data_IF_960874115895
#
_entry.id   IF_960874115895
#
_cell.length_a   1.000
_cell.length_b   1.000
_cell.length_c   1.000
_cell.angle_alpha   90.00
_cell.angle_beta   90.00
_cell.angle_gamma   90.00
#
_symmetry.space_group_name_H-M   'P 1'
#
loop_
_entity.id
_entity.type
_entity.pdbx_description
1 polymer ?
#
# COMPACT_ATOMS: atom_id res chain seq x y z
N UNK A 1 57.56 -13.07 -23.67
CA UNK A 1 57.92 -13.40 -22.27
C UNK A 1 56.95 -12.10 -21.51
N UNK A 2 55.98 -12.91 -20.88
CA UNK A 2 55.74 -13.98 -20.07
C UNK A 2 54.12 -14.31 -20.56
N UNK A 3 53.86 -15.98 -20.70
CA UNK A 3 52.40 -15.76 -20.33
C UNK A 3 52.34 -16.31 -18.18
N UNK A 4 50.86 -16.35 -18.78
CA UNK A 4 50.49 -16.22 -17.65
C UNK A 4 48.96 -16.41 -17.81
N UNK A 5 48.92 -18.12 -17.50
CA UNK A 5 47.56 -18.57 -18.28
C UNK A 5 47.05 -18.67 -16.82
N UNK A 6 45.54 -18.34 -16.84
CA UNK A 6 44.28 -18.43 -15.36
C UNK A 6 43.19 -19.60 -16.09
N UNK A 7 43.09 -20.94 -16.30
CA UNK A 7 42.05 -21.44 -16.55
C UNK A 7 41.66 -22.34 -14.91
N UNK A 8 40.21 -21.94 -15.61
CA UNK A 8 39.23 -22.98 -14.18
C UNK A 8 38.10 -22.70 -13.30
N UNK A 9 37.38 -22.46 -12.76
CA UNK A 9 36.44 -23.48 -12.62
C UNK A 9 34.61 -23.19 -13.04
N UNK A 10 34.48 -24.12 -13.44
CA UNK A 10 33.02 -23.76 -13.80
C UNK A 10 31.87 -24.92 -12.73
N UNK A 11 31.40 -23.76 -12.00
CA UNK A 11 30.26 -24.55 -11.25
C UNK A 11 29.15 -23.71 -10.98
N UNK A 12 28.23 -23.57 -11.86
CA UNK A 12 26.39 -24.07 -11.50
C UNK A 12 26.02 -22.88 -10.49
N UNK A 13 25.32 -21.85 -10.64
CA UNK A 13 24.36 -21.18 -9.71
C UNK A 13 23.72 -19.95 -10.52
N UNK A 14 22.25 -20.69 -11.18
CA UNK A 14 21.29 -20.23 -12.45
C UNK A 14 21.06 -18.66 -11.24
N UNK A 15 21.37 -17.63 -11.75
CA UNK A 15 20.91 -16.02 -11.57
C UNK A 15 19.87 -15.63 -12.69
N UNK A 16 18.60 -15.93 -12.76
CA UNK A 16 17.58 -15.60 -13.28
C UNK A 16 16.63 -14.52 -12.84
N UNK A 17 16.84 -13.03 -12.69
CA UNK A 17 16.51 -12.13 -12.11
C UNK A 17 16.37 -11.04 -12.52
N UNK A 18 15.78 -10.80 -13.57
CA UNK A 18 15.54 -9.75 -14.42
C UNK A 18 14.83 -9.76 -15.76
N UNK A 19 13.56 -9.79 -15.63
CA UNK A 19 12.41 -9.42 -16.19
C UNK A 19 11.10 -9.33 -15.51
N UNK A 20 11.07 -7.99 -15.15
CA UNK A 20 9.51 -7.29 -15.27
C UNK A 20 9.93 -5.83 -14.79
N UNK A 21 10.45 -5.07 -15.43
CA UNK A 21 10.56 -3.58 -15.40
C UNK A 21 9.95 -2.41 -16.93
N UNK A 22 9.99 -3.39 -17.93
CA UNK A 22 9.59 -2.96 -18.98
C UNK A 22 8.30 -2.98 -19.66
N UNK A 23 7.77 -2.51 -19.36
CA UNK A 23 6.06 -2.78 -19.84
C UNK A 23 5.51 -1.53 -19.73
N UNK A 24 5.91 -0.39 -19.26
CA UNK A 24 4.59 0.86 -18.94
C UNK A 24 5.53 2.14 -19.02
N UNK A 25 6.09 2.52 -20.08
CA UNK A 25 6.91 3.30 -20.98
C UNK A 25 6.63 3.57 -22.33
N UNK A 26 5.45 3.57 -23.04
CA UNK A 26 5.41 3.56 -24.24
C UNK A 26 3.83 4.10 -24.71
N UNK A 27 3.42 5.64 -24.35
CA UNK A 27 2.10 5.84 -24.85
C UNK A 27 1.89 7.11 -24.99
N UNK A 28 1.61 8.39 -25.94
CA UNK A 28 1.98 9.23 -26.49
C UNK A 28 1.62 10.54 -26.19
N UNK A 29 2.18 11.60 -26.11
CA UNK A 29 2.06 13.06 -25.69
C UNK A 29 0.84 13.52 -26.95
N UNK A 30 -0.46 13.83 -26.20
CA UNK A 30 -1.63 14.35 -26.79
C UNK A 30 -1.60 16.42 -26.19
N UNK A 31 -2.22 17.05 -27.16
CA UNK A 31 -2.26 18.19 -26.97
C UNK A 31 -3.10 18.85 -26.49
N UNK A 32 -2.64 20.36 -26.40
CA UNK A 32 -3.59 21.71 -25.55
C UNK A 32 -4.51 21.69 -26.80
N UNK A 33 -5.69 22.26 -26.10
CA UNK A 33 -6.46 22.86 -26.33
C UNK A 33 -7.18 23.90 -25.55
N UNK A 34 -7.79 24.87 -25.75
CA UNK A 34 -8.41 25.97 -24.92
C UNK A 34 -9.83 25.89 -24.50
N UNK A 35 -9.87 26.70 -23.17
CA UNK A 35 -11.19 27.42 -22.82
C UNK A 35 -12.91 26.99 -23.55
N UNK A 36 -13.72 26.74 -22.18
CA UNK A 36 -14.44 27.80 -22.04
C UNK A 36 -15.55 27.11 -20.47
N UNK A 37 -16.18 28.15 -20.23
CA UNK A 37 -16.97 27.80 -19.23
C UNK A 37 -16.88 28.23 -17.50
N UNK A 38 -16.54 29.05 -16.92
CA UNK A 38 -17.37 29.44 -15.84
C UNK A 38 -18.48 29.99 -16.19
N UNK A 39 -19.21 29.51 -15.32
CA UNK A 39 -20.68 29.96 -15.14
C UNK A 39 -21.81 28.49 -14.98
N UNK A 40 -21.69 28.26 -13.45
CA UNK A 40 -22.17 27.25 -13.21
C UNK A 40 -22.59 26.64 -11.42
N UNK A 41 -21.76 27.65 -10.80
CA UNK A 41 -21.69 27.13 -9.26
C UNK A 41 -22.24 28.01 -8.51
N UNK A 42 -23.47 29.08 -8.53
CA UNK A 42 -24.39 30.05 -8.03
C UNK A 42 -25.51 30.17 -8.01
N UNK A 43 -26.21 29.44 -7.22
CA UNK A 43 -27.15 29.35 -6.88
C UNK A 43 -27.71 28.24 -6.68
N UNK A 44 -27.56 26.98 -5.64
CA UNK A 44 -28.18 26.20 -4.66
C UNK A 44 -28.10 26.21 -3.35
N UNK A 45 -28.01 27.51 -2.71
CA UNK A 45 -28.08 27.52 -1.04
C UNK A 45 -28.85 28.44 0.08
N UNK A 46 -29.86 28.92 -0.98
CA UNK A 46 -30.81 29.68 -0.30
C UNK A 46 -32.24 29.61 -0.79
N UNK A 47 -33.21 28.90 0.36
CA UNK A 47 -34.65 28.70 0.98
C UNK A 47 -34.99 26.99 0.93
N UNK A 48 -34.11 26.88 2.39
CA UNK A 48 -35.18 26.31 2.60
C UNK A 48 -35.29 26.58 4.36
N UNK A 49 -36.34 27.30 3.99
CA UNK A 49 -37.03 28.62 4.95
C UNK A 49 -38.80 28.12 5.15
N UNK A 50 -38.94 27.09 5.33
CA UNK A 50 -39.98 26.66 6.08
C UNK A 50 -40.41 25.31 6.80
N UNK A 51 -40.11 25.94 7.72
CA UNK A 51 -40.86 24.91 9.10
C UNK A 51 -41.81 26.21 10.07
N UNK A 52 -42.83 25.84 9.95
CA UNK A 52 -43.73 26.05 10.80
C UNK A 52 -43.75 26.98 12.32
N UNK A 53 -44.10 28.12 12.64
CA UNK A 53 -44.11 28.24 13.89
C UNK A 53 -44.77 27.52 14.83
N UNK A 54 -44.62 26.72 15.65
CA UNK A 54 -45.64 26.34 16.61
C UNK A 54 -45.36 27.45 17.97
N UNK A 55 -45.97 27.86 18.35
CA UNK A 55 -46.68 29.04 19.32
C UNK A 55 -46.60 27.97 20.75
N UNK A 56 -45.21 28.28 21.38
CA UNK A 56 -44.83 28.34 23.19
C UNK A 56 -45.23 29.55 23.57
N UNK A 57 -46.43 29.44 23.91
CA UNK A 57 -46.59 30.66 24.95
C UNK A 57 -45.55 31.24 26.19
N UNK A 58 -45.60 32.40 26.16
CA UNK A 58 -44.50 33.42 27.58
C UNK A 58 -45.03 32.47 28.63
N UNK A 59 -43.86 32.11 29.27
CA UNK A 59 -43.89 31.95 30.58
C UNK A 59 -42.73 32.74 30.78
N UNK A 60 -42.99 34.05 31.62
CA UNK A 60 -42.26 34.79 32.30
C UNK A 60 -42.21 34.45 33.73
N UNK A 61 -40.87 33.56 33.57
CA UNK A 61 -40.28 33.45 34.87
C UNK A 61 -39.02 34.45 35.02
N UNK A 62 -39.03 35.38 36.07
CA UNK A 62 -37.98 36.26 36.51
C UNK A 62 -36.61 35.73 36.26
N UNK A 63 -35.53 37.28 35.87
CA UNK A 63 -34.64 36.98 36.23
C UNK A 63 -33.85 36.19 37.51
N UNK A 64 -32.19 35.66 36.81
CA UNK A 64 -31.17 35.75 37.59
C UNK A 64 -31.13 34.75 38.80
N UNK A 65 -31.56 33.74 38.54
CA UNK A 65 -30.73 32.76 39.54
C UNK A 65 -29.23 32.13 39.24
N UNK A 66 -28.33 33.08 39.47
CA UNK A 66 -27.06 32.11 38.93
C UNK A 66 -26.29 32.61 40.59
N UNK A 67 -26.19 31.52 41.16
CA UNK A 67 -25.08 31.15 42.09
C UNK A 67 -24.63 30.20 41.91
N UNK A 68 -23.08 30.17 41.29
CA UNK A 68 -21.96 29.24 42.01
C UNK A 68 -22.05 28.67 43.14
N UNK A 69 -22.67 27.43 43.12
CA UNK A 69 -22.12 27.11 44.78
C UNK A 69 -22.64 25.36 44.33
N UNK A 70 -21.70 25.05 44.71
CA UNK A 70 -21.66 23.30 44.10
C UNK A 70 -22.58 22.80 45.46
N UNK A 71 -23.65 21.87 45.75
CA UNK A 71 -24.61 21.22 44.98
C UNK A 71 -25.73 22.34 44.54
N UNK A 72 -26.39 21.90 43.00
CA UNK A 72 -27.35 22.42 43.31
C UNK A 72 -28.61 22.15 43.89
N UNK A 73 -29.63 22.84 44.33
CA UNK A 73 -30.59 22.16 45.85
C UNK A 73 -31.97 21.99 44.80
N UNK A 74 -31.67 22.08 43.62
CA UNK A 74 -33.06 21.78 43.37
C UNK A 74 -33.05 20.49 42.77
N UNK A 75 -33.87 19.57 43.45
CA UNK A 75 -34.29 18.10 42.78
C UNK A 75 -35.40 17.55 41.76
N UNK A 76 -34.66 17.73 40.75
CA UNK A 76 -35.76 17.24 38.77
C UNK A 76 -36.69 15.99 39.43
N UNK A 77 -35.37 14.65 40.10
CA UNK A 77 -35.96 13.86 40.12
C UNK A 77 -37.54 13.56 41.37
N UNK A 78 -38.85 12.99 40.72
CA UNK A 78 -39.71 13.22 41.69
C UNK A 78 -39.51 12.34 43.10
N UNK A 79 -39.66 13.22 44.17
CA UNK A 79 -39.52 13.16 45.52
C UNK A 79 -39.83 12.22 46.41
N UNK A 80 -39.78 10.69 45.97
CA UNK A 80 -40.28 9.70 46.50
C UNK A 80 -40.23 9.73 48.23
N UNK A 81 -41.00 10.08 48.55
CA UNK A 81 -41.46 10.03 50.30
C UNK A 81 -41.31 8.97 51.63
N UNK A 82 -40.21 8.36 50.72
CA UNK A 82 -39.22 7.10 51.37
C UNK A 82 -40.57 6.10 51.02
N UNK A 83 -41.09 6.19 49.97
CA UNK A 83 -41.82 5.22 49.49
C UNK A 83 -41.44 4.16 49.03
N UNK A 84 -41.88 2.39 49.24
CA UNK A 84 -40.74 1.69 48.93
C UNK A 84 -40.52 1.26 47.64
N UNK A 85 -39.04 1.42 47.51
CA UNK A 85 -39.00 1.26 46.02
C UNK A 85 -39.46 -0.09 45.01
N UNK A 86 -40.57 0.20 44.76
CA UNK A 86 -40.95 -0.97 43.46
C UNK A 86 -40.09 -2.17 43.04
N UNK A 87 -40.27 -3.12 43.45
CA UNK A 87 -39.33 -4.38 42.80
C UNK A 87 -39.35 -4.52 41.67
N UNK A 88 -38.28 -4.14 40.75
CA UNK A 88 -38.00 -4.18 38.78
C UNK A 88 -38.22 -5.52 38.52
N UNK A 89 -39.59 -5.40 37.92
CA UNK A 89 -40.96 -6.34 37.55
C UNK A 89 -39.51 -7.26 36.22
N UNK A 90 -39.23 -8.46 36.37
CA UNK A 90 -38.47 -9.22 35.27
C UNK A 90 -39.48 -8.52 34.15
N UNK A 91 -38.39 -8.36 33.07
CA UNK A 91 -38.97 -8.33 31.48
C UNK A 91 -39.12 -9.56 30.97
N UNK A 92 -40.63 -9.42 30.08
CA UNK A 92 -41.12 -10.41 29.85
C UNK A 92 -39.59 -11.13 28.65
N UNK A 93 -39.62 -12.41 27.91
CA UNK A 93 -38.86 -12.73 27.51
C UNK A 93 -38.92 -12.60 26.35
N UNK A 94 -40.38 -12.41 25.77
CA UNK A 94 -40.53 -11.54 24.19
C UNK A 94 -39.99 -10.95 23.94
N UNK A 95 -39.81 -9.38 25.22
CA UNK A 95 -39.17 -7.95 24.76
C UNK A 95 -37.67 -8.20 24.95
N UNK A 96 -37.19 -8.93 25.53
CA UNK A 96 -35.89 -9.37 25.66
C UNK A 96 -35.54 -9.87 23.95
N UNK A 97 -36.30 -10.96 23.44
CA UNK A 97 -35.75 -11.47 22.11
C UNK A 97 -35.99 -10.25 21.17
N UNK A 98 -37.24 -9.92 21.24
CA UNK A 98 -37.22 -8.67 20.42
C UNK A 98 -35.89 -7.37 20.43
N UNK A 99 -35.76 -7.08 21.94
CA UNK A 99 -34.52 -6.32 21.68
C UNK A 99 -32.98 -6.62 21.61
N UNK A 100 -33.02 -8.17 21.61
CA UNK A 100 -31.92 -8.79 20.82
C UNK A 100 -31.36 -9.23 19.23
N UNK A 101 -33.00 -9.23 18.62
CA UNK A 101 -33.09 -9.53 17.28
C UNK A 101 -32.89 -8.06 16.82
N UNK A 102 -33.33 -6.74 17.39
CA UNK A 102 -33.20 -5.75 16.95
C UNK A 102 -31.36 -4.89 17.42
N UNK A 103 -30.74 -5.52 17.88
CA UNK A 103 -29.57 -5.21 17.76
C UNK A 103 -28.73 -5.79 17.05
N UNK A 104 -29.09 -7.08 16.62
CA UNK A 104 -28.19 -8.42 15.84
C UNK A 104 -28.33 -7.75 14.24
N UNK A 105 -29.33 -7.24 13.90
CA UNK A 105 -30.15 -6.51 12.46
C UNK A 105 -29.48 -5.21 12.32
N UNK A 106 -28.99 -4.42 13.54
CA UNK A 106 -27.99 -2.95 13.33
C UNK A 106 -27.03 -3.33 13.32
N UNK A 107 -26.13 -4.48 13.95
CA UNK A 107 -24.73 -4.82 13.94
C UNK A 107 -24.50 -5.17 12.40
N UNK A 108 -25.53 -6.16 11.74
CA UNK A 108 -25.64 -6.77 10.55
C UNK A 108 -25.42 -5.54 9.65
N UNK A 109 -26.11 -4.42 9.35
CA UNK A 109 -26.48 -3.79 8.89
C UNK A 109 -24.78 -2.72 8.99
N UNK A 110 -24.61 -2.11 10.02
CA UNK A 110 -22.83 -1.85 10.07
C UNK A 110 -22.13 -2.76 9.82
N UNK A 111 -21.97 -4.27 9.97
CA UNK A 111 -20.82 -4.94 8.86
C UNK A 111 -20.76 -4.37 7.64
N UNK A 112 -21.90 -5.00 6.86
CA UNK A 112 -22.52 -4.32 5.35
C UNK A 112 -22.08 -3.26 4.87
N UNK A 113 -21.93 -2.36 5.38
CA UNK A 113 -21.86 -1.12 5.25
C UNK A 113 -20.77 -0.63 5.29
N UNK A 114 -19.50 -1.27 6.37
CA UNK A 114 -18.24 -1.09 6.84
C UNK A 114 -17.37 -2.36 5.31
N UNK A 115 -17.91 -3.17 5.42
CA UNK A 115 -17.79 -4.22 4.06
C UNK A 115 -17.35 -3.81 2.57
N UNK A 116 -19.46 -3.08 2.68
CA UNK A 116 -18.69 -2.46 1.36
C UNK A 116 -18.18 -1.26 0.79
N UNK A 117 -17.51 -0.70 1.75
CA UNK A 117 -16.59 0.85 2.01
C UNK A 117 -14.84 -0.36 1.72
N UNK A 118 -15.12 -1.32 1.74
CA UNK A 118 -13.65 -2.14 1.13
C UNK A 118 -12.42 -1.47 2.16
N UNK A 119 -11.21 -2.05 2.20
CA UNK A 119 -10.11 -1.57 3.42
C UNK A 119 -9.10 -0.99 2.13
N UNK A 120 -9.03 0.58 2.98
CA UNK A 120 -8.12 1.24 2.74
C UNK A 120 -6.99 1.31 2.75
N UNK A 121 -6.50 0.99 1.32
CA UNK A 121 -5.08 1.01 1.42
C UNK A 121 -4.02 2.03 2.29
N UNK A 122 -2.62 1.43 3.04
CA UNK A 122 -2.28 2.46 3.80
C UNK A 122 -1.36 3.17 2.62
N UNK A 123 -1.42 4.35 2.56
CA UNK A 123 -0.46 5.50 1.95
C UNK A 123 1.28 4.70 1.69
N UNK A 124 1.66 5.05 0.59
CA UNK A 124 2.90 4.60 0.13
C UNK A 124 3.88 5.55 0.30
N UNK A 125 4.78 5.79 1.69
CA UNK A 125 5.44 7.24 2.20
C UNK A 125 6.61 7.57 1.24
N UNK A 126 6.98 6.92 0.32
CA UNK A 126 7.82 6.86 -0.35
C UNK A 126 7.91 7.72 -1.47
N UNK A 127 6.32 7.09 -2.42
CA UNK A 127 5.71 7.81 -3.40
C UNK A 127 5.01 9.56 -3.04
N UNK A 128 4.61 9.39 -1.70
CA UNK A 128 3.82 10.89 -1.64
C UNK A 128 4.58 11.89 -1.27
N UNK A 129 4.68 13.22 -1.77
CA UNK A 129 5.62 14.04 -1.57
C UNK A 129 4.92 14.85 -0.40
N UNK A 130 5.20 14.86 0.91
CA UNK A 130 4.76 15.62 2.24
C UNK A 130 4.78 17.40 1.94
N UNK A 131 3.68 17.46 2.20
CA UNK A 131 2.86 18.71 2.66
C UNK A 131 4.52 19.62 2.75
N UNK A 132 5.08 19.08 4.01
CA UNK A 132 6.04 19.95 4.35
C UNK A 132 7.39 20.38 3.21
N UNK A 133 7.42 19.33 2.35
CA UNK A 133 8.36 19.47 1.19
C UNK A 133 7.69 20.52 0.12
N UNK A 134 6.52 20.62 0.07
CA UNK A 134 5.98 21.58 -1.21
C UNK A 134 5.97 22.97 -0.47
N UNK A 135 5.53 23.53 0.87
CA UNK A 135 5.51 24.46 1.34
C UNK A 135 7.10 25.12 1.75
N UNK A 136 8.02 24.40 1.33
CA UNK A 136 9.44 24.81 1.41
C UNK A 136 10.21 24.42 0.41
N UNK A 137 9.26 24.48 -0.83
CA UNK A 137 10.12 24.39 -2.07
C UNK A 137 10.86 25.51 -2.88
N UNK A 138 10.03 26.38 -2.31
CA UNK A 138 10.61 27.86 -2.82
C UNK A 138 11.64 28.29 -2.36
N UNK A 139 11.92 27.85 -0.81
CA UNK A 139 13.29 28.74 0.36
C UNK A 139 14.34 27.57 0.09
N UNK A 140 13.99 26.23 -0.26
CA UNK A 140 15.27 25.63 -0.35
C UNK A 140 15.37 24.91 -1.79
N UNK A 141 15.00 26.06 -3.16
CA UNK A 141 15.14 25.29 -4.25
C UNK A 141 16.77 25.94 -4.33
N UNK A 142 17.43 24.92 -5.12
CA UNK A 142 18.71 25.38 -5.21
C UNK A 142 18.78 26.00 -6.80
N UNK A 143 19.68 26.95 -7.00
CA UNK A 143 19.77 27.51 -8.30
C UNK A 143 20.26 26.74 -9.67
N UNK A 144 19.60 26.97 -10.40
CA UNK A 144 20.11 25.63 -11.57
C UNK A 144 21.31 26.02 -11.71
N UNK A 145 21.79 24.83 -12.15
CA UNK A 145 23.86 25.69 -12.50
C UNK A 145 23.38 25.56 -14.21
N UNK A 146 24.11 26.28 -14.98
CA UNK A 146 24.06 26.63 -15.80
C UNK A 146 25.39 25.71 -16.56
N UNK A 147 25.40 24.83 -17.25
CA UNK A 147 26.09 24.08 -17.61
C UNK A 147 26.74 24.16 -19.17
N UNK A 148 28.02 23.97 -19.07
CA UNK A 148 28.94 24.81 -20.72
C UNK A 148 28.39 23.53 -21.45
N UNK A 149 28.11 24.32 -23.05
CA UNK A 149 27.38 23.05 -23.81
C UNK A 149 28.38 21.82 -24.37
N UNK A 150 30.15 22.25 -23.63
CA UNK A 150 31.00 20.83 -24.06
C UNK A 150 30.64 19.91 -22.90
N UNK A 151 29.68 20.39 -21.46
CA UNK A 151 29.77 19.41 -20.93
C UNK A 151 28.06 18.63 -21.29
N UNK A 152 27.42 19.43 -21.94
CA UNK A 152 25.99 19.08 -22.17
C UNK A 152 26.37 17.62 -23.39
N UNK A 153 27.30 18.06 -24.72
CA UNK A 153 27.89 17.34 -25.11
C UNK A 153 28.10 15.68 -24.83
N UNK A 154 29.02 16.05 -24.15
CA UNK A 154 29.80 14.84 -23.45
C UNK A 154 28.69 13.99 -22.56
N UNK A 155 27.90 14.69 -21.64
CA UNK A 155 26.36 13.87 -21.00
C UNK A 155 26.26 12.86 -22.11
N UNK A 156 25.75 14.06 -23.63
CA UNK A 156 25.24 12.99 -24.72
C UNK A 156 25.78 11.95 -25.29
N UNK A 157 27.04 12.27 -25.54
CA UNK A 157 27.71 10.88 -25.86
C UNK A 157 27.95 9.71 -25.00
N UNK A 158 28.16 10.58 -23.50
CA UNK A 158 28.09 9.14 -22.54
C UNK A 158 26.91 8.18 -22.33
N UNK A 159 25.74 8.99 -22.71
CA UNK A 159 24.83 8.25 -23.07
C UNK A 159 24.06 7.29 -23.98
N UNK A 160 24.35 7.85 -25.03
CA UNK A 160 24.80 6.89 -25.94
C UNK A 160 25.49 6.13 -26.07
N UNK A 161 27.08 5.75 -25.52
CA UNK A 161 27.49 4.88 -25.08
C UNK A 161 27.14 3.86 -23.85
N UNK A 162 26.26 4.64 -22.83
CA UNK A 162 25.70 3.44 -21.72
C UNK A 162 24.51 2.91 -22.71
N UNK A 163 23.61 3.09 -23.62
CA UNK A 163 22.57 2.69 -24.22
C UNK A 163 23.47 1.41 -25.11
N UNK A 164 24.26 1.89 -25.91
CA UNK A 164 24.94 0.28 -26.38
C UNK A 164 25.82 -0.28 -25.61
N UNK A 165 26.05 -0.08 -24.18
CA UNK A 165 26.48 -1.07 -23.14
C UNK A 165 25.23 -1.79 -22.77
N UNK A 166 24.47 -1.34 -22.36
CA UNK A 166 23.13 -1.85 -22.02
C UNK A 166 22.28 -2.33 -23.07
N UNK A 167 22.92 -2.50 -23.98
CA UNK A 167 21.82 -3.02 -25.35
C UNK A 167 22.70 -4.43 -25.71
N UNK A 168 24.12 -4.01 -25.55
CA UNK A 168 25.05 -5.58 -25.74
C UNK A 168 24.86 -6.63 -25.00
N UNK A 169 24.79 -6.00 -23.48
CA UNK A 169 24.62 -6.71 -22.24
C UNK A 169 23.07 -7.73 -22.17
N UNK A 170 22.30 -6.65 -22.59
CA UNK A 170 20.82 -7.68 -23.09
C UNK A 170 20.64 -8.36 -23.92
N UNK A 171 21.11 -7.77 -25.22
CA UNK A 171 21.74 -9.31 -25.73
C UNK A 171 22.30 -10.53 -25.80
N UNK A 172 23.39 -10.58 -24.87
CA UNK A 172 24.12 -11.23 -24.12
C UNK A 172 23.80 -12.30 -23.23
N UNK A 173 22.83 -11.71 -22.44
CA UNK A 173 22.05 -12.14 -20.97
C UNK A 173 20.80 -12.97 -21.71
N UNK A 174 19.79 -12.66 -22.96
CA UNK A 174 18.73 -13.32 -23.69
C UNK A 174 19.44 -13.93 -24.44
N UNK A 175 20.70 -14.54 -24.91
CA UNK A 175 21.55 -15.50 -25.54
C UNK A 175 21.52 -16.52 -24.62
N UNK A 176 22.07 -16.52 -23.26
CA UNK A 176 22.31 -17.26 -22.52
C UNK A 176 20.63 -17.71 -21.99
N UNK A 177 19.77 -17.05 -21.50
CA UNK A 177 18.45 -17.58 -21.35
C UNK A 177 18.10 -18.35 -22.43
N UNK A 178 18.06 -18.02 -23.62
CA UNK A 178 17.44 -18.61 -24.73
C UNK A 178 18.33 -19.95 -25.05
N UNK A 179 19.69 -20.37 -24.79
CA UNK A 179 20.05 -21.67 -24.68
C UNK A 179 19.89 -22.53 -23.52
N UNK A 180 19.84 -21.80 -22.38
CA UNK A 180 19.11 -22.56 -20.87
C UNK A 180 17.72 -23.20 -21.35
N UNK A 181 16.81 -22.24 -21.93
CA UNK A 181 15.33 -22.74 -22.49
C UNK A 181 15.55 -23.91 -23.14
N UNK A 182 16.37 -23.90 -24.17
CA UNK A 182 16.53 -24.88 -25.32
C UNK A 182 16.83 -26.09 -24.77
N UNK A 183 18.18 -25.89 -24.11
CA UNK A 183 18.67 -26.71 -23.54
C UNK A 183 17.46 -27.98 -22.53
N UNK A 184 17.06 -27.37 -21.51
CA UNK A 184 15.75 -27.56 -20.61
C UNK A 184 14.77 -28.47 -21.63
N UNK A 185 14.38 -27.57 -22.73
CA UNK A 185 13.40 -28.06 -23.62
C UNK A 185 13.76 -29.67 -24.58
N UNK A 186 15.26 -29.60 -24.81
CA UNK A 186 15.52 -30.66 -25.71
C UNK A 186 15.99 -31.97 -24.33
N UNK A 187 16.26 -32.04 -23.16
CA UNK A 187 16.33 -32.66 -22.05
C UNK A 187 15.04 -33.11 -21.51
N UNK A 188 13.61 -32.21 -21.53
CA UNK A 188 12.45 -32.79 -21.36
C UNK A 188 11.76 -33.60 -22.68
N UNK A 189 12.90 -33.47 -23.78
CA UNK A 189 11.87 -34.65 -24.98
C UNK A 189 12.90 -35.95 -25.00
N UNK A 190 14.61 -35.98 -24.45
CA UNK A 190 14.99 -37.04 -24.36
C UNK A 190 14.37 -37.82 -22.66
N UNK A 191 13.84 -37.17 -21.75
CA UNK A 191 13.24 -37.48 -20.97
C UNK A 191 12.14 -38.70 -21.34
N UNK A 192 11.38 -38.08 -22.13
CA UNK A 192 9.72 -38.35 -22.50
C UNK A 192 10.22 -39.33 -22.98
N UNK A 193 11.61 -39.88 -24.08
CA UNK A 193 11.67 -40.60 -25.21
C UNK A 193 12.10 -42.08 -24.18
N UNK A 194 12.82 -41.60 -23.14
CA UNK A 194 13.28 -42.94 -22.25
C UNK A 194 11.95 -43.59 -21.46
N UNK A 195 11.82 -42.27 -20.29
CA UNK A 195 10.71 -42.82 -19.49
C UNK A 195 9.70 -41.60 -19.38
N UNK A 196 8.22 -42.32 -20.23
CA UNK A 196 7.58 -41.22 -19.55
C UNK A 196 6.52 -40.60 -17.69
N UNK A 197 6.95 -41.59 -17.56
CA UNK A 197 6.69 -41.49 -15.61
C UNK A 197 7.72 -40.30 -15.24
N UNK A 198 8.64 -40.29 -15.31
CA UNK A 198 9.70 -39.44 -14.74
C UNK A 198 9.51 -38.12 -15.62
N UNK A 199 8.87 -37.99 -16.46
CA UNK A 199 8.59 -36.61 -17.43
C UNK A 199 7.80 -36.15 -16.89
N UNK A 200 6.34 -37.12 -16.39
CA UNK A 200 5.19 -36.52 -15.97
C UNK A 200 5.30 -35.96 -14.00
N UNK A 201 6.40 -36.64 -13.43
CA UNK A 201 6.79 -36.07 -12.21
C UNK A 201 7.86 -34.65 -12.62
N UNK A 202 8.69 -34.36 -13.45
CA UNK A 202 9.26 -33.53 -14.16
C UNK A 202 8.57 -32.22 -14.24
N UNK A 203 6.91 -32.81 -15.09
CA UNK A 203 6.63 -31.15 -15.31
C UNK A 203 5.69 -30.83 -13.80
N UNK A 204 4.94 -31.99 -13.35
CA UNK A 204 4.73 -31.63 -11.66
C UNK A 204 5.22 -30.09 -11.11
N UNK A 205 6.63 -30.58 -10.93
CA UNK A 205 7.42 -29.67 -10.42
C UNK A 205 7.73 -28.24 -10.98
N UNK A 206 7.65 -27.94 -12.18
CA UNK A 206 7.82 -26.90 -12.96
C UNK A 206 6.26 -25.94 -13.67
N UNK A 207 5.65 -26.92 -13.21
CA UNK A 207 3.93 -26.41 -13.61
C UNK A 207 3.33 -25.15 -12.60
N UNK A 208 3.71 -24.33 -13.14
CA UNK A 208 2.83 -23.31 -12.14
C UNK A 208 1.21 -23.04 -12.75
N UNK A 209 0.96 -23.60 -13.51
CA UNK A 209 -0.63 -23.60 -13.44
C UNK A 209 -1.06 -25.02 -13.05
N UNK A 210 -0.82 -25.96 -12.52
CA UNK A 210 -1.54 -26.98 -11.93
C UNK A 210 -1.54 -27.22 -10.51
N UNK A 211 -2.28 -27.46 -9.87
CA UNK A 211 -2.67 -27.37 -8.38
C UNK A 211 -1.60 -27.93 -7.52
N UNK A 212 -0.02 -28.18 -8.02
CA UNK A 212 0.87 -28.82 -7.14
C UNK A 212 2.48 -28.41 -7.68
N UNK A 213 2.24 -26.97 -7.44
CA UNK A 213 3.73 -26.22 -6.72
C UNK A 213 3.78 -27.08 -6.16
N UNK A 214 5.50 -27.75 -5.67
CA UNK A 214 6.14 -28.02 -4.45
C UNK A 214 6.59 -26.75 -3.79
N UNK A 215 5.36 -26.64 -2.72
CA UNK A 215 5.01 -25.52 -1.26
C UNK A 215 6.84 -25.53 -1.02
N UNK A 216 7.38 -26.30 -1.21
CA UNK A 216 8.84 -25.96 -0.64
C UNK A 216 9.70 -25.54 -1.28
N UNK A 217 9.40 -25.00 -2.89
CA UNK A 217 9.77 -23.57 -3.05
C UNK A 217 9.76 -22.36 -2.94
N UNK A 218 8.91 -22.28 -2.19
CA UNK A 218 7.73 -20.62 -1.94
C UNK A 218 8.12 -21.00 -0.53
N UNK A 219 8.31 -20.08 0.16
CA UNK A 219 8.69 -18.76 0.50
C UNK A 219 10.81 -19.24 -0.19
N UNK A 220 11.06 -18.49 -1.30
CA UNK A 220 12.59 -18.51 -1.62
C UNK A 220 12.82 -16.86 -0.90
N UNK A 221 13.92 -16.63 0.41
CA UNK A 221 14.25 -15.72 0.21
C UNK A 221 16.23 -16.07 -0.21
N UNK A 222 16.00 -14.42 -0.98
CA UNK A 222 17.57 -14.04 -1.04
C UNK A 222 17.96 -12.97 -1.05
N UNK A 223 19.33 -13.33 -0.06
CA UNK A 223 19.99 -11.54 0.28
C UNK A 223 20.61 -11.24 -1.06
N UNK A 224 20.83 -10.07 -2.06
CA UNK A 224 21.53 -9.85 -2.59
C UNK A 224 23.14 -9.95 -2.41
N UNK A 225 24.31 -9.80 -3.30
CA UNK A 225 25.51 -9.81 -3.14
C UNK A 225 25.42 -8.52 -2.36
N UNK A 226 26.68 -8.69 -1.02
CA UNK A 226 27.19 -7.25 -0.19
C UNK A 226 28.27 -6.29 -1.05
N UNK A 227 28.35 -5.51 -1.14
CA UNK A 227 29.38 -4.52 -1.54
C UNK A 227 31.13 -5.11 -0.65
N UNK A 228 30.95 -5.59 0.26
CA UNK A 228 32.03 -6.48 0.66
C UNK A 228 31.54 -7.19 1.59
N UNK A 229 32.72 -8.49 1.84
CA UNK A 229 32.17 -9.87 2.64
C UNK A 229 32.22 -9.60 4.22
N UNK A 230 31.72 -10.48 4.86
CA UNK A 230 31.15 -10.11 6.43
C UNK A 230 33.14 -10.46 6.82
N UNK A 231 33.29 -9.27 8.01
CA UNK A 231 34.48 -9.19 8.69
C UNK A 231 34.34 -10.52 9.85
N UNK A 232 35.24 -11.11 9.78
CA UNK A 232 35.61 -12.07 10.64
C UNK A 232 35.81 -11.57 12.32
N UNK A 233 34.56 -11.90 13.36
CA UNK A 233 35.30 -11.44 14.43
C UNK A 233 34.55 -10.44 14.77
N UNK A 234 34.00 -9.34 13.81
CA UNK A 234 33.65 -7.80 14.12
C UNK A 234 32.79 -8.09 15.29
N UNK A 235 32.62 -7.35 16.17
CA UNK A 235 32.06 -6.74 17.83
C UNK A 235 31.19 -5.25 16.83
N UNK A 236 30.12 -5.88 16.60
CA UNK A 236 29.09 -5.10 16.58
C UNK A 236 28.43 -3.66 17.98
N UNK A 237 28.71 -2.64 18.34
CA UNK A 237 28.50 -1.92 19.19
C UNK A 237 27.49 -2.02 19.33
N UNK A 238 27.08 -1.84 20.78
CA UNK A 238 25.62 -1.74 21.16
C UNK A 238 24.84 -1.00 20.96
N UNK A 239 23.49 -1.20 20.06
CA UNK A 239 22.48 -0.08 20.28
C UNK A 239 21.01 -0.77 20.24
N UNK A 240 19.33 0.45 20.80
CA UNK A 240 18.69 -0.03 20.43
C UNK A 240 17.64 0.05 19.35
N UNK A 241 16.86 -0.78 18.96
CA UNK A 241 15.97 -0.21 17.78
C UNK A 241 14.70 -0.02 18.18
N UNK A 242 14.21 0.97 17.99
CA UNK A 242 12.61 1.26 18.29
C UNK A 242 12.04 1.70 16.68
N UNK A 243 11.16 0.98 16.73
CA UNK A 243 10.09 1.09 15.44
C UNK A 243 9.40 1.99 15.82
N UNK A 244 9.74 2.98 14.62
CA UNK A 244 9.08 4.32 14.15
C UNK A 244 7.94 4.34 13.29
N UNK A 245 7.63 3.16 12.77
CA UNK A 245 6.66 2.58 11.79
C UNK A 245 5.11 3.59 11.79
N UNK A 246 4.23 4.43 11.19
CA UNK A 246 3.26 5.06 11.50
C UNK A 246 2.31 4.23 11.45
N UNK A 247 1.21 4.58 12.14
CA UNK A 247 0.02 3.54 12.12
C UNK A 247 -1.10 3.78 11.78
N UNK A 248 -2.03 3.59 10.57
CA UNK A 248 -2.84 4.22 10.03
C UNK A 248 -3.99 3.28 10.05
#
# INVERSE_FOLDING_TARGET
>A
MINESYSFITSNGINGGLLLFFLLFFLPRETTLHSTSEMATCMLFSKLCQFQAVKVSSIFCCSQIHSQSMPLWFHTAQKLWAEPMKKKKRVDPSILAARSAKKIKRIEKEIKRLAKIGRILKPIDELEIDNKKLKLASERKREPTIESPEATEMKALLTKEWGRYRSRQWRYEYKIYQQLVHAQQEALVELRAEAEELYKAALQVISSTTLLIDYALIPVDFQGPKLTPAIQDYSVPDGEYVDTTRKY
#
